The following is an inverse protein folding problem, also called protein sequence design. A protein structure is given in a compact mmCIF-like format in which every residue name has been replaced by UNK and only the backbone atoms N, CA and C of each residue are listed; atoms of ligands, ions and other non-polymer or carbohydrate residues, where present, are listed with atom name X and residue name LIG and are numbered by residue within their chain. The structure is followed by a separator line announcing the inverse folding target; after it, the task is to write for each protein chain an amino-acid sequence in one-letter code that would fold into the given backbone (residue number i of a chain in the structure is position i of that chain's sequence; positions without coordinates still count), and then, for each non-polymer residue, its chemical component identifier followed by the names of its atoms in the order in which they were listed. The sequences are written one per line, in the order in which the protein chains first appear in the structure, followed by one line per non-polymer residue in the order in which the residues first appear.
data_IF_365505818839
#
_entry.id   IF_365505818839
#
_cell.length_a   1.000
_cell.length_b   1.000
_cell.length_c   1.000
_cell.angle_alpha   90.00
_cell.angle_beta   90.00
_cell.angle_gamma   90.00
#
_symmetry.space_group_name_H-M   'P 1'
#
loop_
_entity.id
_entity.type
_entity.pdbx_description
1 polymer ?
#
# COMPACT_ATOMS: atom_id res chain seq x y z
N UNK A 1 -29.54 -15.93 8.88
CA UNK A 1 -29.94 -14.45 9.57
C UNK A 1 -28.92 -13.63 9.68
N UNK A 2 -28.89 -12.74 8.37
CA UNK A 2 -28.64 -11.64 8.50
C UNK A 2 -28.76 -10.70 9.19
N UNK A 3 -27.48 -10.06 10.11
CA UNK A 3 -27.60 -9.54 10.84
C UNK A 3 -28.12 -8.37 10.27
N UNK A 4 -29.34 -7.69 11.06
CA UNK A 4 -29.87 -6.15 10.90
C UNK A 4 -28.78 -5.23 10.89
N UNK A 5 -28.41 -4.98 9.77
CA UNK A 5 -27.42 -3.69 9.64
C UNK A 5 -27.63 -2.34 9.26
N UNK A 6 -27.50 -1.22 10.47
CA UNK A 6 -28.05 -0.29 10.19
C UNK A 6 -28.12 0.42 8.59
N UNK A 7 -29.32 1.11 8.46
CA UNK A 7 -29.52 1.13 7.09
C UNK A 7 -28.32 2.65 6.82
N UNK A 8 -27.81 3.16 5.72
CA UNK A 8 -27.09 4.55 5.27
C UNK A 8 -28.18 5.54 5.64
N UNK A 9 -27.45 6.27 6.13
CA UNK A 9 -29.03 7.86 6.11
C UNK A 9 -29.05 8.07 4.74
N UNK A 10 -30.10 8.83 4.77
CA UNK A 10 -30.56 9.33 3.69
C UNK A 10 -29.41 10.66 2.96
N UNK A 11 -28.69 11.46 3.69
CA UNK A 11 -27.64 12.04 3.49
C UNK A 11 -26.40 11.01 2.79
N UNK A 12 -26.06 10.17 3.42
CA UNK A 12 -24.87 9.18 3.13
C UNK A 12 -25.34 8.34 1.35
N UNK A 13 -26.76 7.94 1.23
CA UNK A 13 -27.23 7.33 0.31
C UNK A 13 -27.69 8.16 -1.19
N UNK A 14 -27.83 9.99 -0.52
CA UNK A 14 -27.69 10.73 -1.72
C UNK A 14 -26.32 11.58 -2.48
N UNK A 15 -24.91 11.49 -1.40
CA UNK A 15 -24.30 11.54 -1.37
C UNK A 15 -23.46 10.11 -2.30
N UNK A 16 -23.45 9.26 -1.87
CA UNK A 16 -22.87 7.92 -2.55
C UNK A 16 -23.50 7.22 -3.53
N UNK A 17 -24.77 8.09 -4.16
CA UNK A 17 -25.46 6.99 -5.08
C UNK A 17 -24.91 6.85 -6.54
N UNK A 18 -24.00 7.51 -6.66
CA UNK A 18 -23.08 6.85 -7.97
C UNK A 18 -22.40 5.45 -7.28
N UNK A 19 -21.88 5.44 -6.59
CA UNK A 19 -20.75 4.78 -5.66
C UNK A 19 -21.77 3.48 -5.27
N UNK A 20 -23.11 3.60 -4.97
CA UNK A 20 -23.64 2.35 -4.61
C UNK A 20 -23.96 1.98 -6.01
N UNK A 21 -24.46 2.66 -6.82
CA UNK A 21 -24.56 1.72 -8.51
C UNK A 21 -23.69 0.69 -8.88
N UNK A 22 -22.80 1.23 -8.19
CA UNK A 22 -21.15 0.43 -9.09
C UNK A 22 -21.20 -0.77 -8.18
N UNK A 23 -21.13 -0.39 -6.31
CA UNK A 23 -20.77 -1.85 -5.64
C UNK A 23 -22.11 -2.27 -5.00
N UNK A 24 -22.94 -1.47 -4.67
CA UNK A 24 -24.40 -1.87 -3.84
C UNK A 24 -24.28 -1.45 -2.48
N UNK A 25 -25.67 -1.38 -2.25
CA UNK A 25 -25.69 -0.95 -0.89
C UNK A 25 -24.96 -1.64 0.59
N UNK A 26 -24.64 -2.59 0.19
CA UNK A 26 -24.57 -3.75 1.33
C UNK A 26 -22.95 -3.18 1.45
N UNK A 27 -22.13 -3.11 0.40
CA UNK A 27 -20.71 -2.80 0.05
C UNK A 27 -20.50 -1.14 0.76
N UNK A 28 -21.21 -0.53 0.50
CA UNK A 28 -21.43 0.59 1.17
C UNK A 28 -21.43 0.74 2.39
N UNK A 29 -22.20 0.02 3.07
CA UNK A 29 -22.28 -0.37 4.38
C UNK A 29 -21.70 -1.01 5.18
N UNK A 30 -20.33 -1.88 4.59
CA UNK A 30 -19.56 -2.20 4.76
C UNK A 30 -18.26 -1.65 4.97
N UNK A 31 -18.44 -0.73 3.80
CA UNK A 31 -17.22 0.61 4.23
C UNK A 31 -17.45 1.74 5.36
N UNK A 32 -18.30 1.99 5.50
CA UNK A 32 -18.94 2.91 6.46
C UNK A 32 -18.90 2.80 7.51
N UNK A 33 -18.27 1.43 7.59
CA UNK A 33 -18.11 0.76 9.13
C UNK A 33 -16.77 0.00 9.32
N UNK A 34 -15.40 0.70 8.13
CA UNK A 34 -14.51 0.16 8.38
C UNK A 34 -13.64 1.08 8.44
N UNK A 35 -12.56 0.46 9.29
CA UNK A 35 -11.18 1.51 9.73
C UNK A 35 -10.08 1.37 9.43
N UNK A 36 -8.89 2.32 9.22
CA UNK A 36 -8.13 2.10 7.99
C UNK A 36 -6.90 2.70 9.02
N UNK A 37 -5.99 2.53 8.92
CA UNK A 37 -4.50 2.67 9.79
C UNK A 37 -3.49 3.15 8.20
N UNK A 38 -3.06 3.95 8.42
CA UNK A 38 -2.18 4.65 7.59
C UNK A 38 -0.87 4.59 7.85
N UNK A 39 0.11 4.50 7.36
CA UNK A 39 1.87 5.01 7.89
C UNK A 39 2.59 5.59 6.75
N UNK A 40 3.00 6.41 6.80
CA UNK A 40 3.86 7.16 5.65
C UNK A 40 3.12 8.04 5.02
N UNK A 41 2.90 9.01 5.32
CA UNK A 41 2.29 10.57 4.42
C UNK A 41 3.23 11.44 3.01
N UNK A 42 3.52 10.44 1.97
CA UNK A 42 3.74 11.16 0.84
C UNK A 42 2.70 11.22 -0.02
N UNK A 43 2.90 11.52 -1.30
CA UNK A 43 2.20 11.75 -2.33
C UNK A 43 1.43 10.92 -2.93
N UNK A 44 1.84 9.64 -2.84
CA UNK A 44 1.00 8.02 -3.43
C UNK A 44 0.45 8.12 -2.27
N UNK A 45 0.30 8.04 -0.96
CA UNK A 45 -0.73 8.02 -0.27
C UNK A 45 -1.53 8.65 0.15
N UNK A 46 -1.09 10.10 -0.50
CA UNK A 46 -2.16 11.16 -0.09
C UNK A 46 -3.38 11.29 -1.25
N UNK A 47 -2.73 10.72 -2.33
CA UNK A 47 -3.77 9.91 -3.79
C UNK A 47 -5.06 8.70 -3.39
N UNK A 48 -4.24 8.03 -2.28
CA UNK A 48 -5.02 6.65 -1.91
C UNK A 48 -6.03 7.28 -1.16
N UNK A 49 -5.47 7.97 0.66
CA UNK A 49 -6.24 8.58 1.40
C UNK A 49 -7.51 9.50 0.95
N UNK A 50 -7.02 10.35 -0.11
CA UNK A 50 -8.48 11.08 -1.03
C UNK A 50 -9.03 10.04 -1.26
N UNK A 51 -8.72 8.88 -2.43
CA UNK A 51 -9.78 8.15 -2.59
C UNK A 51 -10.55 7.59 -1.83
N UNK A 52 -10.07 7.23 -0.73
CA UNK A 52 -11.03 6.30 0.43
C UNK A 52 -11.43 6.87 1.34
N UNK A 53 -11.47 8.39 1.42
CA UNK A 53 -12.11 9.30 2.18
C UNK A 53 -13.18 9.74 1.36
N UNK A 54 -13.42 9.82 0.10
CA UNK A 54 -13.83 10.28 -1.20
C UNK A 54 -15.51 9.10 -0.63
N UNK A 55 -14.83 7.54 -0.90
CA UNK A 55 -15.29 6.15 -0.73
C UNK A 55 -16.07 5.92 0.47
N UNK A 56 -15.43 7.48 1.87
CA UNK A 56 -17.01 6.83 2.85
C UNK A 56 -16.62 6.08 3.45
N UNK A 57 -15.20 5.72 3.81
CA UNK A 57 -14.88 4.74 4.92
C UNK A 57 -15.53 4.92 6.22
N UNK A 58 -15.85 4.62 7.16
CA UNK A 58 -15.65 4.71 8.86
C UNK A 58 -14.77 5.69 9.50
N UNK A 59 -13.78 5.23 9.48
CA UNK A 59 -12.33 6.01 9.54
C UNK A 59 -11.19 5.84 8.71
N UNK A 60 -9.99 7.11 9.05
CA UNK A 60 -8.78 6.98 8.22
C UNK A 60 -7.78 7.47 10.07
N UNK A 61 -7.11 6.35 9.64
CA UNK A 61 -6.22 6.91 11.29
C UNK A 61 -4.55 7.29 10.36
N UNK A 62 -3.97 8.33 10.40
CA UNK A 62 -2.74 8.75 9.64
C UNK A 62 -1.41 8.40 11.33
N UNK A 63 -0.67 7.98 10.99
CA UNK A 63 0.67 8.01 11.13
C UNK A 63 1.81 8.47 10.47
N UNK A 64 2.08 9.62 10.95
CA UNK A 64 3.53 10.02 10.38
C UNK A 64 4.06 11.52 11.14
N UNK A 65 4.99 11.12 12.42
CA UNK A 65 5.44 12.06 13.04
C UNK A 65 6.17 13.23 12.29
N UNK A 66 7.04 12.77 10.92
CA UNK A 66 7.71 13.90 10.00
C UNK A 66 7.03 15.00 9.97
N UNK A 67 8.53 16.24 10.35
CA UNK A 67 7.77 17.74 9.92
C UNK A 67 7.77 17.52 8.46
N UNK A 68 6.64 18.32 8.16
CA UNK A 68 6.91 19.01 6.97
C UNK A 68 7.90 19.39 6.13
N UNK A 69 8.50 18.78 4.95
CA UNK A 69 9.28 19.11 4.18
C UNK A 69 9.18 19.93 3.03
N UNK A 70 9.72 20.58 2.38
CA UNK A 70 9.76 21.01 0.40
C UNK A 70 9.73 20.06 -0.06
N UNK A 71 10.32 19.11 0.01
CA UNK A 71 9.88 17.77 -0.77
C UNK A 71 8.69 17.38 -0.62
N UNK A 72 8.28 17.36 0.30
CA UNK A 72 6.51 16.73 0.75
C UNK A 72 6.03 17.36 -0.09
N UNK A 73 5.62 18.76 -0.54
CA UNK A 73 5.17 19.54 -1.12
C UNK A 73 4.82 19.44 -2.45
N UNK A 74 5.98 18.59 -2.95
CA UNK A 74 5.68 18.55 -4.73
C UNK A 74 5.21 17.60 -5.52
N UNK A 75 4.39 16.23 -4.00
CA UNK A 75 3.91 15.23 -4.66
C UNK A 75 2.62 15.40 -3.89
N UNK A 76 2.78 16.09 -2.65
CA UNK A 76 1.45 16.07 -2.14
C UNK A 76 0.41 16.76 -1.57
N UNK A 77 -0.65 16.83 -2.49
CA UNK A 77 -1.31 18.18 -2.36
C UNK A 77 -2.20 17.90 -1.52
N UNK A 78 -2.02 17.59 -0.30
CA UNK A 78 -2.89 17.87 0.75
C UNK A 78 -2.37 18.61 1.70
N UNK A 79 -0.85 18.73 1.83
CA UNK A 79 -0.23 19.91 1.77
C UNK A 79 -0.25 21.18 1.77
N UNK A 80 -1.02 22.24 2.34
CA UNK A 80 -1.28 23.78 1.61
C UNK A 80 0.16 24.52 1.77
N UNK A 81 0.02 25.14 0.59
CA UNK A 81 1.71 25.90 0.57
C UNK A 81 1.97 27.21 1.35
N UNK A 82 0.77 27.22 1.86
CA UNK A 82 0.98 28.49 3.04
C UNK A 82 1.53 28.16 4.22
N UNK A 83 2.97 29.19 4.71
CA UNK A 83 3.93 28.25 5.63
C UNK A 83 3.62 28.57 7.18
N UNK A 84 2.59 29.49 7.12
CA UNK A 84 1.71 30.05 8.67
C UNK A 84 1.04 28.73 8.80
N UNK A 85 0.26 28.30 7.68
CA UNK A 85 -0.38 26.78 8.49
C UNK A 85 0.26 25.58 8.43
N UNK A 86 1.44 25.83 8.20
CA UNK A 86 2.05 24.16 8.20
C UNK A 86 3.18 24.87 9.38
N UNK A 87 3.55 25.54 10.06
CA UNK A 87 4.39 25.96 10.66
C UNK A 87 4.39 24.67 12.20
N UNK A 88 5.10 24.11 12.46
CA UNK A 88 5.27 23.55 13.66
C UNK A 88 4.68 21.79 13.67
N UNK A 89 3.56 21.40 12.56
CA UNK A 89 3.30 20.44 12.35
C UNK A 89 3.87 19.31 11.71
N UNK A 90 3.36 17.70 12.32
CA UNK A 90 3.64 16.69 11.90
C UNK A 90 3.10 16.44 10.18
N UNK A 91 3.70 15.96 9.01
CA UNK A 91 2.71 15.36 7.90
C UNK A 91 1.05 15.07 8.22
N UNK A 92 1.19 13.87 9.33
CA UNK A 92 0.09 13.32 9.79
C UNK A 92 -0.86 14.49 9.85
N UNK A 93 -0.65 15.50 11.02
CA UNK A 93 -1.59 16.52 11.42
C UNK A 93 -1.82 17.35 10.19
N UNK A 94 -1.11 17.39 9.28
CA UNK A 94 -1.26 18.58 8.64
C UNK A 94 -1.83 17.97 7.51
N UNK A 95 -2.34 16.61 6.81
CA UNK A 95 -2.70 16.08 5.97
C UNK A 95 -4.39 15.43 6.45
N UNK A 96 -4.38 15.33 7.60
CA UNK A 96 -5.69 14.99 8.44
C UNK A 96 -6.52 16.35 8.78
N UNK A 97 -5.93 17.66 8.53
CA UNK A 97 -6.95 18.46 8.59
C UNK A 97 -7.19 18.82 7.51
N UNK A 98 -6.91 18.77 6.37
CA UNK A 98 -7.18 18.39 4.79
C UNK A 98 -8.37 17.79 4.16
N UNK A 99 -7.91 16.27 4.87
CA UNK A 99 -9.01 15.13 4.54
C UNK A 99 -10.06 15.45 5.06
N UNK A 100 -10.45 15.90 6.01
CA UNK A 100 -11.36 16.39 7.14
C UNK A 100 -12.47 17.22 6.04
N UNK A 101 -12.02 17.78 5.02
CA UNK A 101 -12.60 18.42 4.40
C UNK A 101 -12.80 17.82 3.28
N UNK A 102 -12.26 17.00 2.80
CA UNK A 102 -12.95 15.58 1.79
C UNK A 102 -14.40 15.09 1.50
N UNK A 103 -14.27 14.99 2.78
CA UNK A 103 -15.97 14.11 3.39
C UNK A 103 -15.90 14.25 4.90
N UNK A 104 -16.93 14.82 5.43
CA UNK A 104 -17.58 15.42 6.92
C UNK A 104 -17.98 13.77 7.60
N UNK A 105 -18.32 12.82 6.47
CA UNK A 105 -18.86 11.84 7.24
C UNK A 105 -18.01 10.69 7.32
N UNK A 106 -16.42 10.93 7.59
CA UNK A 106 -15.94 10.16 7.56
C UNK A 106 -14.84 10.47 8.98
N UNK A 107 -14.29 9.78 9.64
CA UNK A 107 -13.32 9.92 10.70
C UNK A 107 -12.09 10.26 10.19
N UNK A 108 -11.51 11.44 10.51
CA UNK A 108 -10.27 11.57 10.21
C UNK A 108 -9.57 11.66 11.57
N UNK A 109 -8.37 10.82 11.84
CA UNK A 109 -7.50 11.10 13.12
C UNK A 109 -5.80 11.15 12.91
N UNK A 110 -5.28 11.52 13.64
CA UNK A 110 -4.00 11.04 13.99
C UNK A 110 -3.23 10.42 15.35
N UNK A 111 -2.67 9.44 14.66
CA UNK A 111 -2.17 8.60 16.21
C UNK A 111 -0.61 9.19 16.09
N UNK A 112 0.40 9.04 16.85
CA UNK A 112 1.75 9.53 17.09
C UNK A 112 2.64 8.19 17.59
N UNK A 113 3.83 8.31 17.30
CA UNK A 113 4.46 7.26 17.81
C UNK A 113 5.16 6.74 16.14
N UNK A 114 6.13 5.65 16.92
CA UNK A 114 6.56 4.86 15.91
C UNK A 114 5.89 3.60 15.79
N UNK A 115 5.27 3.07 14.06
CA UNK A 115 4.53 2.20 13.84
C UNK A 115 4.94 0.67 14.55
N UNK A 116 6.39 0.45 14.44
CA UNK A 116 6.74 -1.04 15.00
C UNK A 116 6.47 -0.98 16.65
N UNK A 117 6.01 0.02 17.50
CA UNK A 117 6.33 0.10 18.35
C UNK A 117 4.68 -0.42 18.80
N UNK A 118 3.58 -0.06 18.10
CA UNK A 118 2.14 -0.29 18.09
C UNK A 118 1.40 -2.04 18.69
N UNK A 119 1.07 -2.44 19.47
CA UNK A 119 0.43 -3.21 19.97
C UNK A 119 0.05 -4.21 19.25
N UNK A 120 -0.23 -5.51 19.19
CA UNK A 120 -1.58 -5.91 18.36
C UNK A 120 -3.52 -5.61 19.06
N UNK A 121 -3.07 -5.06 20.35
CA UNK A 121 -4.50 -4.08 20.54
C UNK A 121 -4.74 -3.30 20.12
N UNK A 122 -3.64 -2.31 19.27
CA UNK A 122 -3.83 -1.16 18.95
C UNK A 122 -4.18 -1.91 17.43
N UNK A 123 -3.58 -2.80 16.61
CA UNK A 123 -3.74 -3.24 15.22
C UNK A 123 -5.11 -3.47 15.23
N UNK A 124 -5.93 -4.40 16.21
CA UNK A 124 -7.03 -4.89 15.90
C UNK A 124 -8.29 -3.92 16.01
N UNK A 125 -8.04 -2.73 16.20
CA UNK A 125 -8.96 -1.35 15.83
C UNK A 125 -9.36 -1.27 14.35
N UNK A 126 -8.16 -1.78 13.62
CA UNK A 126 -8.74 -1.54 12.43
C UNK A 126 -8.90 -2.79 11.57
N UNK A 127 -9.34 -2.56 9.99
CA UNK A 127 -9.77 -3.66 9.26
C UNK A 127 -8.96 -3.75 8.24
N UNK A 128 -8.07 -2.39 7.89
CA UNK A 128 -6.64 -2.48 6.96
C UNK A 128 -5.94 -1.65 7.78
N UNK A 129 -4.62 -2.39 7.02
CA UNK A 129 -3.29 -1.26 7.86
C UNK A 129 -2.28 -0.65 6.41
N UNK A 130 -1.85 -0.04 5.92
CA UNK A 130 -1.49 0.73 4.87
C UNK A 130 -0.18 1.20 4.85
N UNK A 131 0.90 0.53 4.52
CA UNK A 131 1.96 1.00 5.12
C UNK A 131 2.98 1.54 3.89
N UNK A 132 3.34 3.01 4.28
CA UNK A 132 4.71 3.65 3.23
C UNK A 132 5.89 4.23 4.05
N UNK A 133 6.82 4.37 3.47
CA UNK A 133 8.14 5.01 3.84
C UNK A 133 8.69 4.00 5.10
N UNK A 134 8.09 2.61 5.17
CA UNK A 134 8.90 1.70 6.12
C UNK A 134 9.82 1.15 5.89
N UNK A 135 10.99 0.47 6.67
CA UNK A 135 11.78 -0.33 6.84
C UNK A 135 11.52 -1.45 6.73
N UNK A 136 12.08 -2.60 5.26
CA UNK A 136 12.01 -3.99 5.21
C UNK A 136 11.43 -4.72 6.76
N UNK A 137 12.50 -4.86 7.50
CA UNK A 137 12.02 -5.05 9.18
C UNK A 137 10.34 -4.43 9.21
N UNK A 138 10.14 -3.18 9.34
CA UNK A 138 9.04 -2.68 9.81
C UNK A 138 7.93 -3.45 8.98
N UNK A 139 8.19 -3.62 7.67
CA UNK A 139 7.26 -4.19 6.56
C UNK A 139 6.75 -5.62 7.07
N UNK A 140 7.70 -6.81 7.70
CA UNK A 140 7.66 -7.75 7.91
C UNK A 140 7.12 -7.71 9.46
N UNK A 141 7.51 -7.10 10.32
CA UNK A 141 6.90 -7.10 11.67
C UNK A 141 5.46 -6.52 11.80
N UNK A 142 4.92 -5.85 11.12
CA UNK A 142 3.32 -5.22 11.47
C UNK A 142 2.66 -6.24 10.51
N UNK A 143 3.20 -6.56 9.47
CA UNK A 143 2.26 -7.66 8.85
C UNK A 143 2.17 -8.86 9.83
N UNK A 144 3.53 -9.90 10.14
CA UNK A 144 3.16 -10.68 11.00
C UNK A 144 2.33 -10.34 12.32
N UNK A 145 2.83 -8.67 12.92
CA UNK A 145 1.18 -8.84 13.99
C UNK A 145 0.06 -8.84 13.29
N UNK A 146 -0.15 -8.31 12.29
CA UNK A 146 -1.69 -8.51 11.94
C UNK A 146 -2.14 -10.10 11.80
N UNK A 147 -1.57 -10.85 10.38
CA UNK A 147 -1.57 -12.08 10.73
C UNK A 147 -1.76 -12.54 12.46
N UNK A 148 -1.54 -12.39 13.24
CA UNK A 148 -1.39 -12.87 14.50
C UNK A 148 -2.27 -12.92 15.39
N UNK A 149 -2.96 -11.57 14.97
CA UNK A 149 -4.70 -11.49 15.53
C UNK A 149 -5.77 -12.26 14.73
N UNK A 150 -6.65 -12.83 15.85
CA UNK A 150 -7.69 -13.53 16.16
C UNK A 150 -8.50 -12.57 15.00
N UNK A 151 -9.04 -11.39 14.64
CA UNK A 151 -9.46 -10.33 14.01
C UNK A 151 -8.38 -10.57 12.37
N UNK A 152 -9.17 -10.91 11.12
CA UNK A 152 -8.50 -10.22 10.05
C UNK A 152 -8.31 -9.43 9.75
N UNK A 153 -7.03 -8.49 9.43
CA UNK A 153 -6.69 -7.58 9.06
C UNK A 153 -6.40 -7.94 7.39
N UNK A 154 -6.85 -7.27 6.66
CA UNK A 154 -6.31 -6.39 5.34
C UNK A 154 -4.81 -5.92 5.40
N UNK A 155 -3.46 -6.68 4.71
CA UNK A 155 -2.62 -5.62 5.32
C UNK A 155 -1.55 -5.37 3.63
N UNK A 156 -1.41 -4.01 3.74
CA UNK A 156 -1.05 -3.64 2.23
C UNK A 156 0.41 -3.20 2.53
N UNK A 157 1.37 -2.68 1.90
CA UNK A 157 2.58 -2.11 1.77
C UNK A 157 2.64 -1.36 0.26
N UNK A 158 2.94 0.02 0.28
CA UNK A 158 3.16 0.51 -1.33
C UNK A 158 4.31 1.81 -1.07
N UNK A 159 5.27 1.98 -2.04
CA UNK A 159 6.31 2.44 -2.70
C UNK A 159 6.11 3.27 -3.94
N UNK A 160 6.67 4.30 -3.93
CA UNK A 160 6.81 4.55 -5.08
C UNK A 160 7.99 5.22 -5.06
N UNK A 161 8.90 5.49 -5.95
CA UNK A 161 10.04 5.94 -6.33
C UNK A 161 10.64 6.52 -7.73
N UNK A 162 10.88 7.55 -7.61
CA UNK A 162 10.51 7.92 -9.22
C UNK A 162 9.64 7.88 -9.82
N UNK A 163 9.36 7.51 -11.12
CA UNK A 163 8.87 7.25 -11.69
C UNK A 163 7.89 5.18 -11.75
N UNK A 164 8.24 4.49 -11.10
CA UNK A 164 8.28 3.31 -10.31
C UNK A 164 7.20 3.40 -9.65
N UNK A 165 6.11 2.62 -9.28
CA UNK A 165 5.40 2.22 -8.03
C UNK A 165 5.62 0.72 -7.85
N UNK A 166 5.20 0.15 -6.79
CA UNK A 166 4.85 -1.00 -6.13
C UNK A 166 4.10 -1.39 -5.03
N UNK A 167 2.84 -2.19 -5.75
CA UNK A 167 2.21 -2.52 -3.83
C UNK A 167 1.94 -3.78 -3.61
N UNK A 168 1.83 -4.21 -2.25
CA UNK A 168 1.58 -5.31 -1.87
C UNK A 168 0.65 -5.83 -1.19
N UNK A 169 0.19 -6.61 -1.00
CA UNK A 169 -1.48 -7.35 -0.44
C UNK A 169 -1.33 -8.64 0.26
N UNK A 170 -1.73 -8.73 1.48
CA UNK A 170 -2.10 -9.81 2.41
C UNK A 170 -3.26 -9.66 2.58
N UNK A 171 -3.93 -10.01 2.16
CA UNK A 171 -5.40 -10.24 2.86
C UNK A 171 -5.45 -11.72 3.67
N UNK A 172 -4.61 -12.42 4.05
CA UNK A 172 -4.32 -13.99 4.42
C UNK A 172 -5.44 -14.54 3.82
N UNK A 173 -6.40 -15.29 4.54
CA UNK A 173 -7.36 -16.37 4.11
C UNK A 173 -8.49 -16.19 3.69
N UNK A 174 -8.63 -15.41 2.20
CA UNK A 174 -9.45 -14.01 1.88
C UNK A 174 -11.16 -14.87 1.11
N UNK A 175 -12.12 -14.48 1.50
CA UNK A 175 -13.24 -14.76 1.14
C UNK A 175 -13.71 -13.82 0.24
N UNK A 176 -14.12 -14.02 -1.47
CA UNK A 176 -15.07 -12.83 -1.81
C UNK A 176 -16.23 -13.06 -2.64
N UNK A 177 -16.85 -12.30 -3.40
CA UNK A 177 -18.06 -12.50 -4.31
C UNK A 177 -17.27 -12.37 -5.63
N UNK A 178 -17.60 -12.75 -6.70
CA UNK A 178 -16.85 -12.36 -8.73
C UNK A 178 -18.32 -12.14 -9.05
N UNK A 179 -19.09 -11.51 -9.91
CA UNK A 179 -20.04 -11.56 -10.90
C UNK A 179 -19.79 -11.63 -11.89
N UNK A 180 -19.93 -13.03 -13.03
CA UNK A 180 -19.64 -12.77 -13.80
C UNK A 180 -21.39 -13.25 -15.35
N UNK A 181 -21.31 -12.17 -16.21
CA UNK A 181 -22.45 -12.82 -16.48
C UNK A 181 -23.55 -12.95 -16.07
N UNK A 182 -24.09 -12.02 -15.07
CA UNK A 182 -24.91 -11.90 -13.66
C UNK A 182 -25.15 -13.06 -12.51
N UNK A 183 -24.26 -14.25 -13.15
CA UNK A 183 -24.03 -15.07 -11.92
C UNK A 183 -23.22 -14.61 -10.82
N UNK A 184 -23.35 -15.08 -9.75
CA UNK A 184 -22.10 -14.53 -8.42
C UNK A 184 -21.90 -16.25 -8.15
N UNK A 185 -19.93 -16.07 -8.10
CA UNK A 185 -19.47 -16.70 -7.74
C UNK A 185 -18.94 -16.64 -6.44
N UNK A 186 -19.11 -17.46 -5.24
CA UNK A 186 -17.70 -17.37 -4.28
C UNK A 186 -16.54 -18.22 -4.45
N UNK A 187 -15.35 -17.20 -4.13
CA UNK A 187 -14.34 -17.26 -4.58
C UNK A 187 -13.47 -17.62 -3.21
N UNK A 188 -12.36 -17.78 -3.19
CA UNK A 188 -11.14 -17.81 -1.84
C UNK A 188 -9.67 -18.21 -2.40
N UNK A 189 -9.22 -17.22 -2.15
CA UNK A 189 -7.84 -16.80 -2.06
C UNK A 189 -6.49 -16.68 -0.72
N UNK A 190 -5.51 -17.57 -0.75
CA UNK A 190 -4.75 -17.78 0.48
C UNK A 190 -3.60 -16.87 -0.03
N UNK A 191 -2.99 -15.94 0.80
CA UNK A 191 -2.15 -14.86 0.64
C UNK A 191 -0.95 -15.38 1.52
N UNK A 192 0.33 -15.21 0.86
CA UNK A 192 1.36 -15.23 1.88
C UNK A 192 1.96 -14.33 2.39
N UNK A 193 2.60 -14.68 3.43
CA UNK A 193 2.96 -13.05 4.19
C UNK A 193 3.98 -12.30 4.04
N UNK A 194 4.11 -11.14 4.12
CA UNK A 194 5.04 -10.51 2.54
C UNK A 194 6.60 -11.15 3.16
N UNK A 195 7.02 -11.40 4.30
CA UNK A 195 7.98 -12.09 4.23
C UNK A 195 8.02 -13.31 3.46
N UNK A 196 7.31 -14.13 3.41
CA UNK A 196 7.56 -15.59 2.88
C UNK A 196 7.54 -14.63 1.13
N UNK A 197 6.58 -14.22 0.91
CA UNK A 197 6.82 -13.32 -0.71
C UNK A 197 7.78 -12.77 -1.11
N UNK A 198 8.58 -12.44 -0.21
CA UNK A 198 9.60 -11.47 -0.49
C UNK A 198 11.06 -12.53 -0.60
N UNK A 199 10.62 -13.43 0.49
CA UNK A 199 11.77 -14.52 0.30
C UNK A 199 11.44 -15.99 -0.57
N UNK A 200 11.01 -16.02 -1.38
CA UNK A 200 10.84 -16.91 -2.31
C UNK A 200 11.91 -16.53 -3.43
N UNK A 201 12.95 -18.13 -3.42
CA UNK A 201 14.07 -18.12 -4.50
C UNK A 201 13.67 -17.18 -6.01
N UNK A 202 14.69 -16.49 -6.55
CA UNK A 202 14.33 -16.25 -7.69
C UNK A 202 14.32 -16.99 -8.79
N UNK A 203 14.97 -18.39 -8.64
CA UNK A 203 14.98 -19.07 -9.46
C UNK A 203 13.87 -19.89 -9.82
N UNK A 204 12.87 -20.02 -8.30
CA UNK A 204 11.45 -20.67 -8.32
C UNK A 204 10.60 -19.96 -8.83
N UNK A 205 10.99 -18.58 -9.06
CA UNK A 205 10.17 -17.32 -9.80
C UNK A 205 9.43 -17.43 -11.19
N UNK A 206 8.47 -17.13 -12.02
CA UNK A 206 7.96 -17.27 -13.03
C UNK A 206 9.52 -16.36 -14.36
N UNK A 207 9.45 -17.27 -15.27
CA UNK A 207 10.78 -16.34 -15.75
C UNK A 207 10.02 -14.89 -16.62
N UNK A 208 9.11 -14.33 -16.49
CA UNK A 208 8.35 -13.10 -16.63
C UNK A 208 7.55 -12.11 -16.01
N UNK A 209 8.76 -12.30 -14.56
CA UNK A 209 8.46 -11.24 -13.00
C UNK A 209 9.01 -10.21 -14.02
N UNK A 210 8.51 -8.78 -13.12
CA UNK A 210 8.65 -7.64 -13.33
C UNK A 210 10.24 -7.82 -13.19
N UNK A 211 10.94 -6.81 -13.53
CA UNK A 211 12.07 -6.33 -13.58
C UNK A 211 12.37 -5.08 -12.37
N UNK A 212 11.43 -4.92 -12.04
CA UNK A 212 10.89 -3.71 -10.93
C UNK A 212 10.83 -4.77 -9.45
N UNK A 213 10.51 -5.68 -9.44
CA UNK A 213 10.36 -6.44 -8.71
C UNK A 213 12.03 -7.12 -7.99
N UNK A 214 12.74 -7.56 -8.69
CA UNK A 214 14.01 -7.43 -8.23
C UNK A 214 14.93 -6.62 -8.03
N UNK A 215 14.38 -4.97 -8.61
CA UNK A 215 15.15 -3.83 -8.73
C UNK A 215 14.55 -3.21 -7.00
N UNK A 216 13.65 -3.56 -6.76
CA UNK A 216 12.90 -3.13 -5.30
C UNK A 216 13.74 -3.73 -3.99
N UNK A 217 13.96 -5.29 -4.35
CA UNK A 217 14.42 -6.31 -3.62
C UNK A 217 15.97 -5.79 -3.38
N UNK A 218 16.96 -5.28 -4.34
CA UNK A 218 18.08 -4.70 -4.32
C UNK A 218 17.95 -3.87 -3.27
N UNK A 219 17.03 -2.89 -3.59
CA UNK A 219 17.10 -1.51 -3.16
C UNK A 219 16.78 -1.85 -1.64
N UNK A 220 15.75 -1.95 -1.14
CA UNK A 220 15.09 -2.26 -0.03
C UNK A 220 16.37 -3.08 0.97
N UNK A 221 17.02 -4.18 0.44
CA UNK A 221 18.08 -5.20 1.32
C UNK A 221 19.28 -4.00 1.26
N UNK A 222 20.04 -2.98 0.58
CA UNK A 222 20.86 -2.29 0.71
C UNK A 222 20.45 -0.98 1.45
N UNK A 223 19.42 -0.89 2.00
CA UNK A 223 18.68 0.07 2.58
C UNK A 223 18.89 -0.71 4.18
N UNK A 224 18.39 -1.94 4.60
CA UNK A 224 19.05 -2.44 5.70
C UNK A 224 20.45 -2.73 5.94
N UNK A 225 20.83 -3.47 5.18
CA UNK A 225 22.37 -3.84 5.37
C UNK A 225 23.41 -2.21 5.72
N UNK A 226 22.96 -1.01 5.17
CA UNK A 226 23.90 -0.09 5.45
C UNK A 226 22.85 0.86 6.21
N UNK A 227 21.67 0.52 6.85
CA UNK A 227 21.01 1.04 8.17
C UNK A 227 20.73 2.35 7.66
N UNK A 228 20.19 2.35 6.35
CA UNK A 228 19.50 3.66 5.85
C UNK A 228 17.85 3.60 5.61
N UNK A 229 17.39 4.65 6.42
CA UNK A 229 15.72 4.71 6.35
C UNK A 229 15.22 4.89 4.73
N UNK A 230 14.33 4.51 4.41
CA UNK A 230 13.54 4.05 3.34
C UNK A 230 13.80 5.80 2.57
N UNK A 231 14.07 6.07 0.97
CA UNK A 231 14.76 7.10 0.59
C UNK A 231 15.75 7.70 1.22
N UNK A 232 16.60 7.29 2.12
CA UNK A 232 17.73 8.07 2.52
C UNK A 232 18.97 7.73 1.10
N UNK A 233 18.60 7.09 0.94
CA UNK A 233 19.93 6.64 -0.39
C UNK A 233 19.43 7.56 -1.71
N UNK A 234 20.73 7.44 -2.35
CA UNK A 234 20.92 8.25 -3.28
C UNK A 234 21.84 7.80 -4.16
N UNK A 235 22.23 8.76 -5.46
CA UNK A 235 23.24 8.18 -6.44
C UNK A 235 24.21 7.81 -6.34
N UNK A 236 24.87 8.68 -5.17
CA UNK A 236 26.08 8.20 -4.55
C UNK A 236 26.30 6.86 -4.01
N UNK A 237 25.14 6.16 -4.11
CA UNK A 237 24.94 4.87 -3.37
C UNK A 237 25.09 3.95 -4.05
N UNK A 238 24.79 4.28 -5.79
CA UNK A 238 25.06 3.24 -6.82
C UNK A 238 26.08 2.28 -6.70
N UNK A 239 27.54 2.54 -6.41
CA UNK A 239 28.06 1.76 -6.80
C UNK A 239 28.10 0.71 -5.76
N UNK A 240 27.21 0.56 -4.51
CA UNK A 240 27.61 -0.35 -3.47
C UNK A 240 26.22 -1.18 -3.72
N UNK A 241 25.30 -0.19 -4.34
CA UNK A 241 23.55 -1.04 -4.74
C UNK A 241 24.05 -1.93 -6.09
N UNK A 242 25.32 -1.77 -7.00
CA UNK A 242 25.90 -2.87 -7.97
C UNK A 242 26.38 -3.94 -7.60
N UNK A 243 27.38 -3.26 -6.50
CA UNK A 243 27.89 -4.71 -6.03
C UNK A 243 27.03 -5.50 -5.12
N UNK A 244 25.75 -5.22 -3.90
CA UNK A 244 25.05 -5.87 -3.65
C UNK A 244 23.95 -6.71 -4.87
N UNK A 245 23.35 -6.13 -5.54
CA UNK A 245 23.10 -6.74 -6.87
C UNK A 245 23.66 -7.63 -7.49
N UNK A 246 25.16 -7.57 -7.52
CA UNK A 246 25.39 -8.79 -8.55
C UNK A 246 25.83 -9.91 -6.87
N UNK A 247 26.17 -9.73 -5.75
CA UNK A 247 26.15 -10.57 -4.23
C UNK A 247 24.37 -11.60 -4.69
N UNK A 248 23.49 -10.75 -4.50
CA UNK A 248 22.25 -11.20 -4.60
C UNK A 248 21.87 -12.19 -5.81
N UNK A 249 22.56 -11.83 -6.75
CA UNK A 249 22.32 -12.57 -8.47
C UNK A 249 22.79 -13.80 -8.00
N UNK A 250 24.19 -13.66 -7.82
CA UNK A 250 25.46 -15.42 -7.40
C UNK A 250 24.27 -15.85 -6.11
N UNK A 251 23.86 -15.48 -5.11
CA UNK A 251 23.51 -16.48 -4.29
C UNK A 251 22.11 -16.98 -4.41
N UNK A 252 21.65 -16.35 -5.42
CA UNK A 252 20.37 -16.85 -6.49
C UNK A 252 20.71 -17.10 -7.40
N UNK A 253 21.55 -17.70 -8.19
CA UNK A 253 22.13 -18.16 -9.41
C UNK A 253 21.40 -17.42 -10.45
N UNK A 254 20.91 -16.15 -10.35
CA UNK A 254 19.99 -15.65 -11.52
C UNK A 254 20.99 -14.54 -11.99
N UNK A 255 20.31 -14.87 -13.36
CA UNK A 255 21.67 -13.52 -14.22
C UNK A 255 21.50 -12.08 -14.13
N UNK A 256 21.91 -11.69 -13.85
CA UNK A 256 22.24 -9.91 -13.61
C UNK A 256 21.38 -9.16 -14.65
N UNK A 257 21.70 -9.68 -15.62
CA UNK A 257 20.91 -8.98 -17.01
C UNK A 257 19.25 -8.41 -16.76
N UNK A 258 18.68 -8.87 -16.03
CA UNK A 258 17.47 -9.02 -15.70
C UNK A 258 17.44 -8.01 -14.57
N UNK A 259 18.06 -7.21 -14.65
CA UNK A 259 18.23 -6.48 -12.99
C UNK A 259 18.93 -4.86 -13.96
N UNK A 260 18.39 -4.02 -14.47
CA UNK A 260 19.15 -3.23 -15.36
C UNK A 260 19.44 -2.68 -14.46
N UNK A 261 21.00 -1.91 -14.84
CA UNK A 261 21.42 -0.45 -13.77
C UNK A 261 20.80 0.51 -13.71
N UNK A 262 20.57 0.83 -15.22
CA UNK A 262 19.82 2.00 -15.55
C UNK A 262 18.59 2.03 -14.64
N UNK A 263 17.86 0.96 -14.43
CA UNK A 263 16.79 1.14 -13.29
C UNK A 263 17.44 0.94 -11.74
N UNK A 264 18.27 0.66 -11.63
CA UNK A 264 18.57 0.79 -9.65
C UNK A 264 19.20 2.57 -9.80
N UNK A 265 20.08 2.96 -11.01
CA UNK A 265 20.24 4.44 -10.65
C UNK A 265 18.85 5.39 -11.03
N UNK A 266 17.94 5.28 -12.06
CA UNK A 266 16.75 5.98 -11.38
C UNK A 266 15.96 5.17 -9.74
N UNK A 267 16.20 4.67 -9.22
CA UNK A 267 15.31 4.34 -8.46
C UNK A 267 15.89 4.92 -7.00
N UNK A 268 17.31 5.11 -7.45
CA UNK A 268 18.13 6.23 -6.44
C UNK A 268 18.26 7.44 -6.56
N UNK A 269 17.75 8.16 -7.87
CA UNK A 269 17.48 9.58 -8.09
C UNK A 269 16.21 10.55 -6.67
N UNK A 270 16.20 9.75 -5.86
CA UNK A 270 15.70 10.25 -4.68
C UNK A 270 14.30 9.87 -4.16
N UNK A 271 14.23 10.83 -2.82
CA UNK A 271 12.65 10.85 -2.59
C UNK A 271 11.28 11.56 -3.29
N UNK A 272 11.66 11.73 -4.45
CA UNK A 272 10.66 12.20 -5.23
C UNK A 272 9.57 11.39 -5.99
N UNK A 273 8.50 11.90 -5.68
CA UNK A 273 7.47 10.66 -6.36
C UNK A 273 7.01 11.98 -7.73
N UNK A 274 6.84 11.65 -8.56
CA UNK A 274 5.46 12.14 -9.60
C UNK A 274 4.40 11.96 -9.29
N UNK A 275 3.20 13.40 -9.27
CA UNK A 275 2.07 13.79 -9.14
C UNK A 275 1.28 12.00 -10.27
N UNK A 276 1.78 12.44 -11.45
CA UNK A 276 0.72 11.54 -12.30
C UNK A 276 0.67 9.85 -11.89
N UNK A 277 1.68 9.75 -11.16
CA UNK A 277 2.44 8.34 -10.77
C UNK A 277 1.64 8.13 -9.27
N UNK A 278 2.00 8.93 -8.08
CA UNK A 278 1.07 8.88 -7.32
C UNK A 278 -0.50 8.84 -7.91
N UNK A 279 -1.45 9.63 -8.56
CA UNK A 279 -2.58 9.14 -8.81
C UNK A 279 -2.68 7.32 -9.38
N UNK A 280 -1.89 6.90 -10.43
CA UNK A 280 -1.64 6.14 -10.70
C UNK A 280 -1.67 4.87 -9.68
N UNK A 281 -0.90 4.79 -8.78
CA UNK A 281 -0.61 4.04 -7.98
C UNK A 281 -1.62 4.11 -6.66
N UNK A 282 -2.08 5.39 -6.28
CA UNK A 282 -2.50 5.64 -5.18
C UNK A 282 -4.12 5.32 -5.24
N UNK A 283 -4.50 5.43 -6.76
CA UNK A 283 -6.03 4.68 -7.52
C UNK A 283 -5.92 3.44 -7.36
N UNK A 284 -5.09 3.04 -7.80
CA UNK A 284 -4.96 1.50 -7.69
C UNK A 284 -5.25 0.59 -6.59
N UNK A 285 -4.40 1.17 -4.93
CA UNK A 285 -4.36 0.89 -3.86
C UNK A 285 -5.78 1.26 -3.38
N UNK A 286 -6.15 2.61 -3.59
CA UNK A 286 -7.83 2.33 -2.71
C UNK A 286 -8.47 1.57 -3.57
N UNK A 287 -8.55 1.43 -5.01
CA UNK A 287 -9.21 0.62 -5.34
C UNK A 287 -9.57 -1.24 -4.95
N UNK A 288 -8.13 -1.41 -4.64
CA UNK A 288 -7.81 -3.02 -3.78
C UNK A 288 -8.37 -3.05 -2.65
N UNK A 289 -8.19 -1.79 -1.48
CA UNK A 289 -8.63 -1.45 -0.29
C UNK A 289 -10.32 -1.73 -0.15
N UNK A 290 -10.98 -0.72 -1.00
CA UNK A 290 -12.00 -1.42 -1.24
C UNK A 290 -12.83 -2.38 -2.09
N UNK A 291 -11.94 -3.58 -2.62
CA UNK A 291 -12.45 -4.57 -2.88
C UNK A 291 -12.27 -5.53 -1.64
N UNK A 292 -11.23 -5.37 -1.18
CA UNK A 292 -10.72 -5.80 0.37
C UNK A 292 -12.11 -6.09 1.57
N UNK A 293 -12.50 -4.38 1.22
CA UNK A 293 -13.63 -4.43 2.22
C UNK A 293 -15.12 -5.07 2.00
N UNK A 294 -15.24 -4.49 0.55
CA UNK A 294 -16.61 -4.74 -0.13
C UNK A 294 -16.27 -6.36 -0.04
N UNK A 295 -15.62 -7.27 -0.49
CA UNK A 295 -15.84 -8.35 -0.88
C UNK A 295 -16.05 -8.16 -2.40
N UNK A 296 -16.02 -7.32 -3.05
CA UNK A 296 -16.96 -7.01 -4.73
C UNK A 296 -15.47 -6.96 -5.13
N UNK A 297 -15.47 -7.94 -6.18
CA UNK A 297 -14.67 -7.54 -7.35
C UNK A 297 -13.27 -9.08 -7.09
N UNK A 298 -12.61 -9.02 -8.10
CA UNK A 298 -11.42 -10.15 -7.86
C UNK A 298 -9.88 -8.83 -7.64
N UNK A 299 -9.58 -9.69 -6.10
CA UNK A 299 -8.35 -8.79 -5.44
C UNK A 299 -7.24 -9.43 -6.42
N UNK A 300 -5.95 -8.13 -6.16
CA UNK A 300 -4.87 -8.68 -6.89
C UNK A 300 -4.26 -9.73 -6.07
N UNK A 301 -3.31 -10.56 -6.57
CA UNK A 301 -2.52 -11.28 -5.82
C UNK A 301 -1.57 -11.50 -6.25
N UNK A 302 -0.39 -11.13 -5.82
CA UNK A 302 -0.08 -10.20 -4.52
C UNK A 302 1.20 -9.39 -4.70
N UNK A 303 1.58 -9.01 -6.04
CA UNK A 303 2.20 -7.53 -6.28
C UNK A 303 1.74 -7.04 -7.45
N UNK A 304 1.54 -5.73 -7.27
CA UNK A 304 0.66 -5.14 -8.38
C UNK A 304 2.53 -4.40 -8.49
N UNK A 305 3.06 -3.97 -9.91
CA UNK A 305 3.72 -3.08 -10.30
C UNK A 305 3.47 -2.25 -11.46
N UNK A 306 3.86 -0.81 -11.36
CA UNK A 306 3.80 0.01 -12.49
C UNK A 306 5.14 0.85 -13.07
N UNK A 307 5.78 1.35 -13.88
CA UNK A 307 6.78 1.71 -14.35
C UNK A 307 6.42 2.69 -15.30
N UNK A 308 6.60 4.27 -15.57
CA UNK A 308 5.58 5.15 -16.13
C UNK A 308 6.82 5.43 -17.92
N UNK A 309 8.22 4.56 -17.52
CA UNK A 309 8.78 4.65 -18.19
C UNK A 309 8.30 3.32 -19.73
N UNK A 310 7.90 2.18 -19.48
CA UNK A 310 7.14 1.39 -20.74
C UNK A 310 5.11 1.84 -20.26
N UNK A 311 5.09 2.13 -19.30
CA UNK A 311 3.21 2.03 -18.87
C UNK A 311 2.50 1.27 -18.74
N UNK A 312 3.28 0.23 -18.52
CA UNK A 312 2.61 -0.91 -17.72
C UNK A 312 2.33 -1.41 -16.41
N UNK A 313 1.42 -1.74 -16.36
CA UNK A 313 0.74 -2.12 -14.80
C UNK A 313 0.82 -3.71 -14.73
N UNK A 314 1.65 -4.25 -13.74
CA UNK A 314 1.66 -5.74 -14.47
C UNK A 314 1.46 -6.08 -12.61
N UNK A 315 0.39 -7.64 -12.81
CA UNK A 315 0.22 -8.05 -11.50
C UNK A 315 0.78 -9.38 -11.82
N UNK A 316 1.72 -9.72 -10.27
CA UNK A 316 2.20 -10.97 -10.02
C UNK A 316 1.92 -11.88 -9.35
N UNK A 317 1.90 -12.71 -8.95
CA UNK A 317 1.60 -13.36 -7.81
C UNK A 317 2.97 -14.15 -7.21
N UNK A 318 3.20 -13.86 -5.99
CA UNK A 318 4.43 -14.09 -5.84
C UNK A 318 4.12 -14.92 -4.74
N UNK A 319 3.87 -15.73 -5.03
CA UNK A 319 3.69 -17.24 -4.05
C UNK A 319 4.61 -18.36 -4.19
N UNK A 320 5.09 -18.92 -2.84
CA UNK A 320 5.90 -20.29 -3.01
C UNK A 320 5.30 -21.08 -3.90
N UNK A 321 5.66 -21.98 -4.75
CA UNK A 321 4.79 -23.12 -5.35
C UNK A 321 4.64 -23.81 -4.81
N UNK A 322 5.51 -24.45 -3.51
CA UNK A 322 5.31 -25.64 -2.99
C UNK A 322 4.34 -25.36 -1.58
N UNK A 323 3.79 -24.42 -1.82
CA UNK A 323 3.09 -24.62 -0.32
C UNK A 323 1.74 -24.37 -0.50
N UNK A 324 1.41 -24.59 -1.97
CA UNK A 324 -0.35 -25.11 -2.50
C UNK A 324 -0.41 -26.69 -1.37
N UNK A 325 -0.98 -26.99 -0.53
CA UNK A 325 -1.95 -27.69 0.42
C UNK A 325 -2.75 -28.35 -0.30
N UNK A 326 -2.53 -29.28 -0.18
CA UNK A 326 -3.13 -30.60 -0.71
C UNK A 326 -4.92 -30.20 -0.13
#
# INVERSE_FOLDING_TARGET
MEGDGEQLTEQETALYDRQIRVWGADAQRRLSKSHILVHGMKGTVAEFCKNIVLAGVGSVTLVDDRVVSEEALSANFLIPPDENVRGGKTLAEICCDSLKEFNPMVQVSVEKGNISTFGGDFLEKFDVVVLSSCSLEEKKLINQKCRKLSKRIAFYTVDCRDSSGEIFVDLQNYKYSKKKNEETTNCQLEYPSFEEAISVPWTSLPRKVSKLYFAMRVIERFEEVEGRNPGEISVADLPGVLKLKRELCEANSFNESHIPDALLERLLKGKREFPPVCAIIGGILGQEVIKAISGKGDPLKNFFFFDAMDGKGLIEDISNPNTKTE
#
